data_IF_133667216752
#
_entry.id   IF_133667216752
#
_cell.length_a   1.000
_cell.length_b   1.000
_cell.length_c   1.000
_cell.angle_alpha   90.00
_cell.angle_beta   90.00
_cell.angle_gamma   90.00
#
_symmetry.space_group_name_H-M   'P 1'
#
loop_
_entity.id
_entity.type
_entity.pdbx_description
1 polymer ?
#
# COMPACT_ATOMS: atom_id res chain seq x y z
N UNK A 1 -15.94 -15.00 10.71
CA UNK A 1 -15.72 -13.70 12.08
C UNK A 1 -15.67 -12.95 10.69
N UNK A 2 -16.95 -12.13 11.58
CA UNK A 2 -17.08 -10.71 10.76
C UNK A 2 -15.02 -9.33 11.00
N UNK A 3 -14.43 -9.30 9.88
CA UNK A 3 -13.49 -8.36 9.93
C UNK A 3 -14.03 -7.32 10.58
N UNK A 4 -13.50 -6.86 11.65
CA UNK A 4 -13.92 -5.55 12.28
C UNK A 4 -13.61 -4.80 10.91
N UNK A 5 -14.44 -3.49 10.80
CA UNK A 5 -14.39 -2.58 9.90
C UNK A 5 -12.52 -1.48 10.26
N UNK A 6 -12.28 -1.22 9.30
CA UNK A 6 -10.81 -1.02 9.43
C UNK A 6 -10.47 0.74 10.18
N UNK A 7 -12.04 1.16 10.32
CA UNK A 7 -11.65 2.53 11.23
C UNK A 7 -12.42 2.13 12.67
N UNK A 8 -12.71 1.28 12.82
CA UNK A 8 -13.12 0.30 14.41
C UNK A 8 -11.93 0.51 15.25
N UNK A 9 -11.88 1.82 16.60
CA UNK A 9 -10.85 1.85 17.27
C UNK A 9 -9.50 2.95 17.21
N UNK A 10 -9.70 3.20 15.51
CA UNK A 10 -9.62 4.54 15.21
C UNK A 10 -9.72 5.69 15.48
N UNK A 11 -9.04 6.69 15.86
CA UNK A 11 -9.51 8.24 16.05
C UNK A 11 -9.69 8.65 14.57
N UNK A 12 -10.57 9.89 14.72
CA UNK A 12 -10.67 10.72 13.30
C UNK A 12 -9.53 11.01 12.26
N UNK A 13 -8.33 11.47 13.23
CA UNK A 13 -6.90 11.51 12.90
C UNK A 13 -6.24 10.62 12.24
N UNK A 14 -6.32 9.75 12.63
CA UNK A 14 -5.90 7.92 12.47
C UNK A 14 -6.31 7.82 11.27
N UNK A 15 -7.35 8.26 11.07
CA UNK A 15 -8.26 7.46 9.74
C UNK A 15 -7.74 8.60 8.64
N UNK A 16 -7.75 9.78 8.62
CA UNK A 16 -7.27 10.80 8.00
C UNK A 16 -6.19 10.34 7.52
N UNK A 17 -5.27 10.37 8.51
CA UNK A 17 -3.69 10.07 7.77
C UNK A 17 -3.76 8.88 7.27
N UNK A 18 -4.49 8.11 7.10
CA UNK A 18 -4.66 6.74 6.28
C UNK A 18 -3.93 7.47 3.76
N UNK A 19 -4.73 8.37 3.92
CA UNK A 19 -4.52 9.00 2.93
C UNK A 19 -5.34 7.72 1.73
N UNK A 20 -5.87 7.38 2.45
CA UNK A 20 -6.52 5.92 1.05
C UNK A 20 -7.85 6.25 0.70
N UNK A 21 -7.93 5.71 -0.38
CA UNK A 21 -9.42 5.79 -0.77
C UNK A 21 -10.21 4.63 0.09
N UNK A 22 -11.55 5.23 -0.15
CA UNK A 22 -12.69 3.96 0.66
C UNK A 22 -13.63 4.25 -0.80
N UNK A 23 -14.19 3.07 -0.57
CA UNK A 23 -15.76 2.41 -0.84
C UNK A 23 -16.54 2.81 0.52
N UNK A 24 -17.81 3.78 -0.19
CA UNK A 24 -18.75 4.31 1.02
C UNK A 24 -19.92 3.75 -0.16
N UNK A 25 -20.62 2.98 0.42
CA UNK A 25 -22.14 2.07 0.30
C UNK A 25 -23.25 2.74 1.10
N UNK A 26 -23.96 3.46 0.44
CA UNK A 26 -25.00 3.90 0.96
C UNK A 26 -26.28 2.84 1.36
N UNK A 27 -27.15 3.52 2.40
CA UNK A 27 -28.63 2.63 3.08
C UNK A 27 -29.38 2.81 1.61
N UNK A 28 -29.29 3.52 0.68
CA UNK A 28 -30.33 3.62 -0.53
C UNK A 28 -29.48 2.40 -1.89
N UNK A 29 -28.47 1.98 -1.26
CA UNK A 29 -27.85 1.22 -2.31
C UNK A 29 -26.42 1.92 -3.67
N UNK A 30 -26.28 3.12 -2.84
CA UNK A 30 -25.50 4.52 -3.94
C UNK A 30 -23.99 3.85 -3.48
N UNK A 31 -23.05 4.16 -4.51
CA UNK A 31 -21.75 3.47 -4.24
C UNK A 31 -20.96 4.46 -4.68
N UNK A 32 -20.04 5.32 -4.05
CA UNK A 32 -19.00 6.37 -4.14
C UNK A 32 -17.54 5.90 -3.68
N UNK A 33 -16.39 6.00 -4.42
CA UNK A 33 -15.41 5.68 -4.21
C UNK A 33 -14.51 6.87 -4.24
N UNK A 34 -13.54 7.15 -3.87
CA UNK A 34 -12.73 8.37 -3.36
C UNK A 34 -12.09 8.55 -2.27
N UNK A 35 -11.12 9.34 -1.75
CA UNK A 35 -10.74 9.86 -0.47
C UNK A 35 -10.80 10.14 0.44
N UNK A 36 -11.13 10.41 1.52
CA UNK A 36 -11.45 10.88 2.93
C UNK A 36 -10.55 12.24 2.90
N UNK A 37 -11.17 13.52 2.69
CA UNK A 37 -10.51 15.07 3.31
C UNK A 37 -11.43 15.75 4.48
N UNK A 38 -10.72 16.00 5.10
CA UNK A 38 -10.98 17.13 6.00
C UNK A 38 -12.14 18.03 5.82
N UNK A 39 -12.84 18.16 6.14
CA UNK A 39 -13.78 19.28 6.07
C UNK A 39 -15.04 19.97 7.39
N UNK A 40 -13.65 20.82 8.10
CA UNK A 40 -13.61 21.30 9.21
C UNK A 40 -14.44 22.60 9.30
N UNK A 41 -15.58 22.71 9.37
CA UNK A 41 -16.55 23.68 9.43
C UNK A 41 -17.75 23.97 9.41
N UNK A 42 -17.90 22.62 9.98
CA UNK A 42 -19.34 22.89 11.16
C UNK A 42 -19.61 24.06 11.95
N UNK A 43 -19.98 24.56 12.50
CA UNK A 43 -20.32 26.11 13.36
C UNK A 43 -20.09 25.76 14.74
N UNK A 44 -20.63 23.93 14.83
CA UNK A 44 -20.96 23.43 16.39
C UNK A 44 -19.85 22.53 16.93
N UNK A 45 -18.43 22.61 16.41
CA UNK A 45 -17.04 22.53 16.81
C UNK A 45 -16.79 20.68 16.12
N UNK A 46 -18.06 20.45 15.76
CA UNK A 46 -17.52 18.75 15.36
C UNK A 46 -16.68 18.63 13.84
N UNK A 47 -15.72 17.53 14.10
CA UNK A 47 -14.77 17.55 13.06
C UNK A 47 -15.05 15.90 12.34
N UNK A 48 -15.09 16.79 10.71
CA UNK A 48 -15.81 15.41 10.11
C UNK A 48 -14.66 15.29 8.73
N UNK A 49 -14.97 13.98 8.56
CA UNK A 49 -14.47 13.17 7.34
C UNK A 49 -15.49 13.43 5.95
N UNK A 50 -14.70 13.68 5.05
CA UNK A 50 -16.05 13.72 3.40
C UNK A 50 -15.53 13.47 2.27
N UNK A 51 -16.00 12.73 1.30
CA UNK A 51 -15.57 12.59 0.20
C UNK A 51 -15.93 13.61 -0.52
N UNK A 52 -15.06 14.33 -1.47
CA UNK A 52 -15.62 15.22 -2.57
C UNK A 52 -16.16 14.62 -3.90
N UNK A 53 -17.40 14.55 -4.17
CA UNK A 53 -17.67 14.47 -5.15
C UNK A 53 -17.42 14.84 -6.50
N UNK A 54 -17.14 16.11 -6.64
CA UNK A 54 -17.02 16.87 -7.79
C UNK A 54 -16.11 18.26 -7.70
N UNK A 55 -15.93 18.63 -8.77
CA UNK A 55 -15.16 20.16 -8.53
C UNK A 55 -16.21 20.92 -8.30
N UNK A 56 -17.11 21.24 -8.02
CA UNK A 56 -17.73 22.24 -7.19
C UNK A 56 -17.84 21.95 -5.81
N UNK A 57 -16.86 21.05 -5.01
CA UNK A 57 -16.96 21.29 -3.52
C UNK A 57 -18.47 20.28 -3.27
N UNK A 58 -19.25 19.21 -4.04
CA UNK A 58 -20.35 18.33 -3.23
C UNK A 58 -19.27 17.37 -2.27
N UNK A 59 -19.99 17.45 -0.98
CA UNK A 59 -19.21 16.91 -0.17
C UNK A 59 -20.28 15.61 0.53
N UNK A 60 -20.07 14.16 0.06
CA UNK A 60 -20.69 13.15 0.75
C UNK A 60 -19.86 13.24 2.26
N UNK A 61 -20.73 13.61 3.04
CA UNK A 61 -20.08 13.28 4.74
C UNK A 61 -20.33 11.71 5.26
N UNK A 62 -18.79 11.15 5.50
CA UNK A 62 -18.37 9.43 5.78
C UNK A 62 -18.24 9.21 7.07
N UNK A 63 -17.52 10.73 7.90
CA UNK A 63 -17.52 9.85 9.66
C UNK A 63 -17.73 11.33 10.02
N UNK A 64 -18.01 11.49 10.99
CA UNK A 64 -18.19 12.59 12.37
C UNK A 64 -17.93 12.17 13.74
N UNK A 65 -16.97 13.02 13.84
CA UNK A 65 -16.47 12.78 15.94
C UNK A 65 -16.58 14.08 16.42
N UNK A 66 -16.51 14.08 17.95
CA UNK A 66 -16.64 15.24 18.74
C UNK A 66 -15.08 15.70 18.25
N UNK A 67 -14.08 15.57 17.82
CA UNK A 67 -12.62 15.76 17.91
C UNK A 67 -11.97 15.21 17.12
N UNK A 68 -11.03 15.31 16.78
CA UNK A 68 -10.32 14.12 15.64
C UNK A 68 -9.54 13.34 16.42
N UNK A 69 -9.06 13.35 17.68
CA UNK A 69 -9.19 12.06 18.78
C UNK A 69 -9.86 11.53 19.20
N UNK A 70 -11.29 11.41 19.09
CA UNK A 70 -12.26 10.65 19.23
C UNK A 70 -12.60 9.31 18.00
N UNK A 71 -13.11 8.43 18.53
CA UNK A 71 -13.61 7.71 17.30
C UNK A 71 -14.65 7.86 16.37
N UNK A 72 -14.79 8.18 14.97
CA UNK A 72 -15.74 8.84 14.62
C UNK A 72 -17.03 7.42 14.64
N UNK A 73 -18.36 8.43 14.74
CA UNK A 73 -19.15 7.56 13.74
C UNK A 73 -19.41 7.84 12.84
N UNK A 74 -20.50 6.92 11.82
CA UNK A 74 -20.77 6.70 10.74
C UNK A 74 -22.36 7.41 10.26
N UNK A 75 -22.32 7.98 9.49
CA UNK A 75 -23.88 8.56 9.39
C UNK A 75 -24.70 7.91 9.22
N UNK A 76 -26.43 7.76 9.66
CA UNK A 76 -27.36 6.62 9.73
C UNK A 76 -27.53 6.25 8.08
N UNK A 77 -27.38 7.43 6.92
CA UNK A 77 -27.52 7.25 5.53
C UNK A 77 -26.39 6.26 4.76
N UNK A 78 -25.51 5.87 6.00
CA UNK A 78 -24.38 5.79 5.37
C UNK A 78 -24.06 3.80 6.00
N UNK A 79 -24.51 3.03 5.00
CA UNK A 79 -24.31 1.54 5.54
C UNK A 79 -22.65 1.09 6.01
N UNK A 80 -21.80 1.11 4.70
CA UNK A 80 -20.50 0.36 5.16
C UNK A 80 -19.24 1.37 4.37
N UNK A 81 -18.38 1.04 5.01
CA UNK A 81 -17.36 2.09 4.51
C UNK A 81 -16.19 1.14 4.28
N UNK A 82 -15.37 0.93 3.74
CA UNK A 82 -15.08 -0.22 3.30
C UNK A 82 -13.34 0.21 3.00
N UNK A 83 -12.12 -0.11 2.99
CA UNK A 83 -11.07 0.47 2.70
C UNK A 83 -10.46 0.19 1.35
N UNK A 84 -10.66 0.43 0.34
CA UNK A 84 -10.29 0.22 -1.20
C UNK A 84 -8.64 -0.43 -1.36
N UNK A 85 -8.21 0.59 -0.80
CA UNK A 85 -6.62 0.52 -1.52
C UNK A 85 -5.70 -0.08 -0.43
N UNK A 86 -4.70 -1.02 -0.53
CA UNK A 86 -4.29 -2.07 0.34
C UNK A 86 -3.06 -1.44 0.65
N UNK A 87 -3.10 -1.30 2.41
CA UNK A 87 -2.34 -0.57 2.89
C UNK A 87 -0.42 -0.65 2.63
N UNK A 88 -0.55 -2.14 2.55
CA UNK A 88 1.22 -2.42 1.83
C UNK A 88 1.60 -1.94 0.17
N UNK A 89 0.59 -1.49 -0.13
CA UNK A 89 1.15 -0.77 -1.66
C UNK A 89 0.43 0.60 -1.65
N UNK A 90 1.39 1.77 -2.51
CA UNK A 90 1.09 3.13 -2.86
C UNK A 90 0.31 2.49 -4.35
N UNK A 91 -0.89 3.45 -4.59
CA UNK A 91 -1.36 3.24 -6.18
C UNK A 91 -0.64 4.27 -6.25
N UNK A 92 -0.50 3.86 -7.96
CA UNK A 92 0.05 4.57 -9.29
C UNK A 92 -1.34 4.93 -9.84
N UNK A 93 -1.94 6.20 -10.12
CA UNK A 93 -2.66 6.29 -11.18
C UNK A 93 -2.49 6.65 -12.50
N UNK A 94 -1.05 7.05 -13.02
CA UNK A 94 -1.17 7.53 -14.30
C UNK A 94 0.37 5.83 -14.65
N UNK A 95 0.22 5.59 -16.17
CA UNK A 95 0.92 4.60 -16.40
C UNK A 95 2.31 4.51 -16.56
N UNK A 96 2.55 6.17 -16.60
CA UNK A 96 3.82 6.51 -16.90
C UNK A 96 4.58 7.08 -15.87
N UNK A 97 4.25 6.61 -14.50
CA UNK A 97 4.87 7.07 -13.24
C UNK A 97 4.93 5.22 -12.95
N UNK A 98 5.08 4.48 -13.40
CA UNK A 98 5.06 2.75 -13.41
C UNK A 98 6.66 3.03 -13.53
N UNK A 99 7.61 1.55 -12.65
CA UNK A 99 8.68 1.48 -12.51
C UNK A 99 8.53 -0.53 -12.35
N UNK A 100 9.73 -0.79 -12.82
CA UNK A 100 9.98 -2.03 -12.69
C UNK A 100 10.13 -1.99 -11.17
N UNK A 101 9.18 -3.83 -10.91
CA UNK A 101 8.77 -4.31 -10.16
C UNK A 101 7.32 -3.76 -9.42
N UNK A 102 6.89 -3.25 -10.16
CA UNK A 102 5.54 -2.57 -9.62
C UNK A 102 4.25 -3.75 -10.16
N UNK A 103 3.20 -3.50 -9.60
CA UNK A 103 2.05 -4.64 -10.30
C UNK A 103 1.20 -3.57 -11.57
N UNK A 104 1.29 -3.94 -12.46
CA UNK A 104 -0.02 -3.44 -13.40
C UNK A 104 -1.68 -3.62 -13.42
N UNK A 105 -2.24 -3.16 -12.67
CA UNK A 105 -3.51 -3.69 -13.05
C UNK A 105 -4.68 -2.99 -14.60
N UNK A 106 -4.54 -4.09 -15.28
CA UNK A 106 -5.29 -3.67 -16.16
C UNK A 106 -6.87 -4.13 -16.43
N UNK A 107 -7.66 -3.18 -17.22
CA UNK A 107 -8.71 -3.03 -17.63
C UNK A 107 -9.93 -4.50 -17.08
N UNK A 108 -9.01 -5.47 -17.66
CA UNK A 108 -9.94 -6.80 -17.49
C UNK A 108 -10.04 -7.20 -15.82
N UNK A 109 -8.87 -6.36 -15.19
CA UNK A 109 -8.49 -6.62 -13.81
C UNK A 109 -6.89 -7.76 -13.38
N UNK A 110 -6.73 -7.77 -14.82
CA UNK A 110 -5.30 -9.15 -14.85
C UNK A 110 -4.01 -7.77 -14.24
N UNK A 111 -3.39 -8.66 -13.42
CA UNK A 111 -1.71 -8.18 -12.78
C UNK A 111 -0.82 -8.68 -13.44
N UNK A 112 -0.21 -7.96 -13.75
CA UNK A 112 1.04 -8.15 -13.95
C UNK A 112 2.63 -7.44 -13.78
N UNK A 113 3.58 -7.73 -13.28
CA UNK A 113 4.45 -7.78 -12.57
C UNK A 113 5.13 -6.75 -13.28
N UNK A 114 5.64 -5.44 -13.70
CA UNK A 114 5.81 -5.26 -14.32
C UNK A 114 7.59 -5.04 -14.30
N UNK A 115 8.64 -5.67 -15.57
CA UNK A 115 9.81 -5.89 -16.07
C UNK A 115 10.60 -4.62 -16.14
N UNK A 116 9.76 -4.13 -17.05
CA UNK A 116 10.49 -2.86 -18.00
C UNK A 116 9.35 -1.73 -18.62
N UNK A 117 9.74 -0.61 -18.43
CA UNK A 117 8.94 0.52 -18.98
C UNK A 117 9.34 1.35 -20.08
N UNK A 118 8.90 1.25 -21.31
CA UNK A 118 8.99 2.11 -22.82
C UNK A 118 8.43 3.04 -23.05
N UNK A 119 8.68 4.36 -22.20
CA UNK A 119 7.61 5.49 -22.12
C UNK A 119 7.42 5.95 -23.45
N UNK A 120 8.66 6.19 -23.95
CA UNK A 120 8.69 6.53 -25.81
C UNK A 120 7.44 5.75 -26.50
N UNK A 121 7.29 4.58 -26.05
CA UNK A 121 6.13 3.57 -26.88
C UNK A 121 4.95 3.17 -26.55
N UNK A 122 5.08 4.07 -25.20
CA UNK A 122 3.45 4.00 -24.22
C UNK A 122 2.85 2.78 -23.78
N UNK A 123 3.68 1.58 -23.42
CA UNK A 123 4.09 0.23 -22.91
C UNK A 123 5.16 -0.26 -21.98
N UNK A 124 4.82 -1.61 -21.00
CA UNK A 124 5.54 -1.88 -20.44
C UNK A 124 5.51 -3.40 -20.74
N UNK A 125 6.37 -3.98 -19.58
CA UNK A 125 6.40 -5.25 -20.22
C UNK A 125 6.31 -6.06 -18.84
N UNK A 126 5.09 -6.70 -18.66
CA UNK A 126 4.42 -7.50 -17.60
C UNK A 126 5.28 -9.20 -17.79
N UNK A 127 5.30 -9.16 -16.50
CA UNK A 127 5.61 -10.63 -15.90
C UNK A 127 4.27 -11.35 -16.53
N UNK A 128 4.45 -13.09 -17.20
CA UNK A 128 2.98 -13.67 -17.15
C UNK A 128 3.51 -14.94 -15.88
N UNK A 129 2.43 -15.05 -14.93
CA UNK A 129 2.84 -16.42 -14.17
C UNK A 129 2.30 -17.23 -15.04
N UNK A 130 3.11 -18.70 -15.07
CA UNK A 130 2.20 -19.77 -15.96
C UNK A 130 2.91 -20.24 -17.25
N UNK A 131 3.69 -19.51 -17.61
CA UNK A 131 4.33 -19.41 -19.25
C UNK A 131 5.32 -20.54 -18.68
N UNK A 132 5.83 -21.29 -19.58
CA UNK A 132 7.20 -22.23 -19.33
C UNK A 132 8.49 -21.47 -20.32
N UNK A 133 8.65 -19.96 -19.50
CA UNK A 133 9.70 -19.11 -19.90
C UNK A 133 9.86 -18.05 -19.10
N UNK A 134 10.68 -16.82 -19.60
CA UNK A 134 11.04 -15.93 -18.36
C UNK A 134 9.47 -15.05 -19.94
N UNK A 135 8.35 -15.54 -19.87
CA UNK A 135 7.80 -14.88 -20.88
C UNK A 135 7.13 -13.50 -20.43
N UNK A 136 7.94 -12.49 -20.97
CA UNK A 136 7.18 -11.23 -21.03
C UNK A 136 6.19 -10.93 -21.94
N UNK A 137 5.26 -10.25 -21.43
CA UNK A 137 4.21 -9.68 -22.90
C UNK A 137 4.40 -7.98 -22.76
N UNK A 138 4.61 -7.29 -23.66
CA UNK A 138 4.38 -6.25 -23.72
C UNK A 138 2.78 -5.66 -23.88
N UNK A 139 2.21 -4.40 -23.15
CA UNK A 139 1.56 -4.37 -22.67
C UNK A 139 1.37 -3.02 -22.77
N UNK A 140 0.33 -2.70 -23.51
CA UNK A 140 0.24 -0.62 -24.09
C UNK A 140 -0.64 0.11 -22.61
N UNK A 141 -0.18 1.19 -22.43
CA UNK A 141 -1.00 1.83 -21.41
C UNK A 141 -2.16 2.32 -21.85
N UNK A 142 -2.63 2.25 -22.82
CA UNK A 142 -4.40 1.59 -23.40
C UNK A 142 -4.76 0.96 -22.76
N UNK A 143 -5.18 0.21 -22.09
CA UNK A 143 -5.78 -1.31 -20.96
C UNK A 143 -5.15 -1.13 -19.72
N UNK A 144 -3.88 0.21 -19.70
CA UNK A 144 -4.14 0.11 -17.52
C UNK A 144 -5.29 1.19 -17.09
N UNK A 145 -5.35 0.16 -15.91
CA UNK A 145 -5.87 1.00 -14.96
C UNK A 145 -5.64 1.80 -13.98
N UNK A 146 -4.56 1.26 -13.13
CA UNK A 146 -3.54 1.85 -12.00
C UNK A 146 -1.95 0.30 -11.43
N UNK A 147 -1.33 1.27 -11.08
CA UNK A 147 -0.47 0.61 -10.49
C UNK A 147 -0.44 0.96 -9.34
N UNK A 148 -0.15 -0.73 -8.51
CA UNK A 148 0.66 -0.96 -7.27
C UNK A 148 1.92 -0.86 -7.15
N UNK A 149 2.79 -0.10 -6.24
CA UNK A 149 4.06 -0.22 -5.97
C UNK A 149 3.84 -0.61 -4.28
N UNK A 150 4.55 -1.73 -4.12
CA UNK A 150 4.86 -2.22 -2.96
C UNK A 150 5.57 -1.40 -1.59
N UNK A 151 5.24 -0.89 -0.76
CA UNK A 151 5.66 0.01 0.43
C UNK A 151 6.85 -0.91 0.92
N UNK A 152 7.85 -0.02 1.18
CA UNK A 152 9.16 -0.48 1.94
C UNK A 152 8.62 -0.94 2.96
N UNK A 153 8.24 -2.45 3.28
CA UNK A 153 8.06 -3.02 4.40
C UNK A 153 9.14 -2.95 5.32
N UNK A 154 9.69 -2.21 6.16
CA UNK A 154 10.81 -2.57 7.46
C UNK A 154 10.48 -3.64 8.23
N UNK A 155 11.37 -4.49 8.55
CA UNK A 155 11.27 -5.13 9.62
C UNK A 155 10.28 -4.53 11.13
N UNK A 156 9.83 -4.67 11.42
CA UNK A 156 8.89 -4.10 12.80
C UNK A 156 9.03 -5.07 14.08
N UNK A 157 10.21 -5.97 14.36
CA UNK A 157 10.57 -6.65 14.90
C UNK A 157 12.11 -6.90 15.34
N UNK A 158 12.92 -7.03 15.99
CA UNK A 158 14.12 -7.97 16.10
C UNK A 158 13.90 -9.41 15.07
N UNK A 159 14.97 -9.99 14.45
CA UNK A 159 14.92 -11.20 14.00
C UNK A 159 16.08 -11.32 12.67
N UNK A 160 15.62 -12.28 12.26
CA UNK A 160 16.07 -12.68 10.69
C UNK A 160 14.96 -12.41 9.80
N UNK A 161 15.70 -11.28 8.97
CA UNK A 161 14.80 -11.04 7.95
C UNK A 161 15.09 -11.20 6.49
N UNK A 162 14.59 -11.78 5.21
CA UNK A 162 14.79 -11.69 3.98
C UNK A 162 14.79 -10.04 3.11
N UNK A 163 15.67 -9.68 2.76
CA UNK A 163 15.47 -8.32 1.76
C UNK A 163 14.53 -8.63 0.24
N UNK A 164 14.28 -7.65 -0.23
CA UNK A 164 13.66 -7.73 -1.69
C UNK A 164 14.84 -9.04 -2.15
N UNK A 165 15.72 -8.81 -2.35
CA UNK A 165 16.54 -9.86 -3.50
C UNK A 165 16.82 -11.01 -2.79
N UNK A 166 16.42 -11.23 -1.74
CA UNK A 166 16.48 -12.73 -0.36
C UNK A 166 17.76 -12.81 0.15
N UNK A 167 18.50 -11.64 0.10
CA UNK A 167 19.22 -11.22 1.00
C UNK A 167 19.11 -11.40 2.93
N UNK A 168 19.82 -12.14 3.08
CA UNK A 168 19.39 -12.15 4.81
C UNK A 168 20.35 -11.25 5.38
N UNK A 169 19.25 -10.44 6.45
CA UNK A 169 19.60 -9.65 7.22
C UNK A 169 19.19 -10.04 9.10
N UNK A 170 20.11 -9.55 9.55
CA UNK A 170 19.51 -9.17 11.10
C UNK A 170 19.19 -7.90 11.69
N UNK A 171 17.96 -7.79 12.04
CA UNK A 171 17.19 -6.82 12.38
C UNK A 171 17.50 -6.90 13.77
N UNK A 172 17.91 -5.52 14.73
CA UNK A 172 17.33 -5.17 15.94
C UNK A 172 17.12 -3.60 16.30
N UNK A 173 17.64 -3.28 17.34
CA UNK A 173 18.40 -1.64 17.06
C UNK A 173 19.13 -1.10 15.89
N UNK A 174 19.83 -2.29 15.17
CA UNK A 174 20.70 -1.63 14.32
C UNK A 174 20.10 -3.01 12.91
N UNK A 175 20.06 -2.45 11.84
CA UNK A 175 20.21 -3.43 10.58
C UNK A 175 21.75 -3.47 10.06
N UNK A 176 22.19 -4.74 9.86
CA UNK A 176 23.28 -5.44 9.23
C UNK A 176 22.82 -6.44 8.35
N UNK A 177 23.20 -6.49 6.96
CA UNK A 177 23.38 -7.26 6.33
C UNK A 177 24.55 -9.16 6.51
N UNK A 178 24.16 -10.73 6.23
CA UNK A 178 24.51 -11.51 6.75
C UNK A 178 25.03 -11.70 5.40
N UNK A 179 26.08 -12.02 5.27
CA UNK A 179 26.50 -12.61 3.64
C UNK A 179 27.20 -14.26 4.42
N UNK A 180 26.59 -14.93 3.05
CA UNK A 180 27.11 -16.46 3.34
C UNK A 180 28.83 -16.52 2.42
N UNK A 181 29.55 -16.65 2.91
CA UNK A 181 30.84 -16.60 2.77
C UNK A 181 31.40 -18.21 1.86
N UNK A 182 31.05 -18.91 3.28
CA UNK A 182 31.04 -20.41 2.67
C UNK A 182 29.69 -21.18 3.40
N UNK A 183 30.16 -22.52 3.13
CA UNK A 183 28.90 -23.75 3.93
C UNK A 183 29.07 -23.79 5.12
N UNK A 184 27.83 -22.70 5.90
CA UNK A 184 27.92 -22.38 6.98
C UNK A 184 28.35 -21.45 7.87
N UNK A 185 29.43 -20.83 7.35
CA UNK A 185 30.08 -19.63 7.62
C UNK A 185 29.20 -18.24 6.94
N UNK A 186 28.93 -17.35 8.08
CA UNK A 186 28.28 -16.39 7.59
C UNK A 186 29.18 -15.27 8.03
N UNK A 187 28.87 -14.27 7.38
CA UNK A 187 29.94 -12.79 8.41
C UNK A 187 29.14 -11.74 8.05
N UNK A 188 29.34 -10.80 8.87
CA UNK A 188 28.69 -9.39 8.46
C UNK A 188 30.01 -8.31 7.87
N UNK A 189 29.97 -8.67 6.65
CA UNK A 189 30.66 -7.57 5.62
C UNK A 189 30.85 -6.19 5.12
N UNK A 190 29.08 -5.77 5.85
CA UNK A 190 28.75 -4.21 5.79
C UNK A 190 28.82 -3.76 7.16
N UNK A 191 28.69 -2.39 7.05
CA UNK A 191 28.83 -1.42 8.30
C UNK A 191 27.49 -1.57 8.80
N UNK A 192 26.76 -1.51 10.26
CA UNK A 192 25.68 -1.17 10.57
C UNK A 192 25.00 -0.31 10.36
N UNK A 193 23.59 -0.57 10.23
CA UNK A 193 22.67 0.76 9.74
C UNK A 193 21.82 0.95 11.02
N UNK A 194 21.22 2.01 10.70
CA UNK A 194 19.86 2.43 11.36
C UNK A 194 18.79 1.50 10.71
N UNK A 195 18.07 1.39 11.68
CA UNK A 195 16.44 0.85 10.47
C UNK A 195 15.70 1.46 9.62
N UNK A 196 16.14 3.01 9.71
CA UNK A 196 15.35 4.05 9.21
C UNK A 196 16.47 4.23 8.15
N UNK A 197 17.40 3.70 8.12
CA UNK A 197 18.61 3.80 6.94
C UNK A 197 18.07 4.07 5.83
N UNK A 198 18.31 4.78 4.90
CA UNK A 198 18.42 4.61 2.99
C UNK A 198 18.71 3.49 2.51
N UNK A 199 19.77 2.66 2.75
CA UNK A 199 20.15 0.95 2.83
C UNK A 199 19.36 0.48 2.97
N UNK A 200 18.68 0.28 3.87
CA UNK A 200 18.09 -0.48 4.75
C UNK A 200 16.51 -0.39 4.14
N UNK A 201 16.08 1.17 4.34
CA UNK A 201 14.61 1.16 2.87
C UNK A 201 15.13 0.80 1.59
N UNK A 202 16.14 0.78 0.78
CA UNK A 202 16.26 0.36 -0.44
C UNK A 202 16.33 -1.02 -0.05
N UNK A 203 16.39 -1.63 0.81
CA UNK A 203 16.64 -3.41 0.71
C UNK A 203 15.04 -3.85 0.77
N UNK A 204 14.48 -3.25 1.32
CA UNK A 204 12.38 -3.22 1.35
C UNK A 204 12.17 -3.47 0.00
N UNK A 205 10.87 -4.39 0.21
CA UNK A 205 10.35 -5.14 1.77
C UNK A 205 10.84 -6.05 2.25
N UNK A 206 11.02 -6.55 3.36
CA UNK A 206 11.36 -7.43 4.01
C UNK A 206 10.60 -8.27 4.47
N UNK A 207 10.61 -9.21 4.56
CA UNK A 207 9.85 -10.35 5.23
C UNK A 207 10.64 -11.52 6.16
N UNK A 208 9.95 -12.35 7.14
CA UNK A 208 10.64 -12.84 8.26
C UNK A 208 11.33 -14.13 7.27
N UNK A 209 12.77 -14.57 7.94
CA UNK A 209 13.48 -15.43 7.60
C UNK A 209 12.12 -16.66 8.14
N UNK A 210 11.97 -17.47 7.47
CA UNK A 210 11.08 -18.81 8.19
C UNK A 210 12.31 -19.62 8.66
N UNK A 211 12.74 -20.12 9.86
CA UNK A 211 13.10 -21.04 10.33
C UNK A 211 12.85 -22.74 9.97
N UNK A 212 13.58 -22.87 8.88
CA UNK A 212 13.49 -24.25 8.69
C UNK A 212 13.50 -25.13 9.90
N UNK A 213 12.34 -25.90 10.32
CA UNK A 213 12.96 -26.88 11.58
C UNK A 213 13.71 -27.85 11.13
N UNK A 214 14.81 -28.23 11.78
CA UNK A 214 15.76 -29.33 11.43
C UNK A 214 15.44 -30.81 11.55
#
# INVERSE_FOLDING_TARGET
MSEKPFWAGKTLMEIQNLDKRVKVTMENGDVFIGKLVRHSRDTDGICSLSMQLDAHRTYLHVFSAESSDTQPIIPSYVDTVELLDDPNYERIEEADDLQEKDIAVMLDGNRYKVTDVEKGRNRFWGRVYGAVGPECIALGFNAFTYGLRPKPRLPDKPGLWLDKDDNTWVMGENAFPLTCIDAGNWSITRPQFSTDSVQVLNAAPFRLAKAVEA
#
